data_IF_956992506814
#
_entry.id   IF_956992506814
#
_cell.length_a   1.000
_cell.length_b   1.000
_cell.length_c   1.000
_cell.angle_alpha   90.00
_cell.angle_beta   90.00
_cell.angle_gamma   90.00
#
_symmetry.space_group_name_H-M   'P 1'
#
loop_
_entity.id
_entity.type
_entity.pdbx_description
1 polymer ?
#
# COMPACT_ATOMS: atom_id res chain seq x y z
N UNK A 1 -8.66 -12.09 -16.94
CA UNK A 1 -8.77 -13.89 -17.12
C UNK A 1 -8.16 -14.22 -15.89
N UNK A 2 -8.61 -14.60 -15.16
CA UNK A 2 -8.52 -15.14 -13.71
C UNK A 2 -9.06 -16.75 -13.62
N UNK A 3 -7.65 -18.05 -13.87
CA UNK A 3 -8.25 -19.22 -13.38
C UNK A 3 -7.21 -20.15 -14.01
N UNK A 4 -6.61 -20.01 -15.48
CA UNK A 4 -5.94 -20.63 -16.15
C UNK A 4 -4.53 -21.19 -15.68
N UNK A 5 -3.89 -19.62 -15.38
CA UNK A 5 -2.14 -19.91 -15.07
C UNK A 5 -1.95 -20.57 -13.73
N UNK A 6 -3.14 -20.82 -12.80
CA UNK A 6 -3.23 -21.32 -11.68
C UNK A 6 -3.18 -22.30 -11.60
N UNK A 7 -4.22 -23.01 -12.41
CA UNK A 7 -3.96 -24.59 -12.81
C UNK A 7 -3.22 -25.10 -13.41
N UNK A 8 -2.11 -24.08 -13.91
CA UNK A 8 -1.35 -24.57 -14.29
C UNK A 8 0.09 -24.96 -13.87
N UNK A 9 0.08 -24.57 -12.79
CA UNK A 9 0.68 -24.80 -11.24
C UNK A 9 2.26 -23.28 -11.80
N UNK A 10 1.87 -22.41 -12.38
CA UNK A 10 2.68 -20.92 -13.07
C UNK A 10 2.71 -19.86 -11.29
N UNK A 11 4.18 -20.36 -10.93
CA UNK A 11 4.35 -19.12 -9.97
C UNK A 11 3.66 -17.99 -10.40
N UNK A 12 2.72 -17.59 -9.36
CA UNK A 12 1.59 -15.95 -9.77
C UNK A 12 3.03 -14.78 -9.93
N UNK A 13 3.17 -14.20 -11.20
CA UNK A 13 3.85 -12.82 -11.02
C UNK A 13 4.28 -12.07 -10.38
N UNK A 14 4.72 -11.90 -9.23
CA UNK A 14 4.96 -10.31 -8.86
C UNK A 14 4.30 -9.29 -9.33
N UNK A 15 3.24 -8.75 -9.10
CA UNK A 15 3.19 -7.60 -9.68
C UNK A 15 3.72 -6.39 -9.09
N UNK A 16 4.78 -5.93 -9.78
CA UNK A 16 5.17 -4.56 -9.18
C UNK A 16 4.55 -3.26 -8.89
N UNK A 17 5.14 -2.66 -8.32
CA UNK A 17 4.37 -2.03 -7.07
C UNK A 17 4.09 -0.93 -8.52
N UNK A 18 2.73 -0.58 -8.83
CA UNK A 18 2.31 0.98 -9.21
C UNK A 18 2.49 1.77 -8.60
N UNK A 19 3.29 3.07 -8.85
CA UNK A 19 3.78 3.78 -8.19
C UNK A 19 3.26 5.15 -9.12
N UNK A 20 2.47 5.71 -8.25
CA UNK A 20 1.54 7.24 -9.05
C UNK A 20 2.41 8.47 -8.64
N UNK A 21 3.23 9.05 -9.46
CA UNK A 21 3.64 10.19 -9.19
C UNK A 21 2.57 11.58 -8.93
N UNK A 22 2.04 11.63 -8.21
CA UNK A 22 1.06 12.95 -8.09
C UNK A 22 2.17 14.27 -8.23
N UNK A 23 1.93 15.26 -8.72
CA UNK A 23 2.68 16.40 -8.74
C UNK A 23 2.58 17.68 -7.93
N UNK A 24 1.78 17.11 -6.74
CA UNK A 24 1.34 17.95 -6.20
C UNK A 24 2.14 18.14 -4.66
N UNK A 25 1.71 18.99 -3.35
CA UNK A 25 2.09 19.12 -2.12
C UNK A 25 2.42 18.00 -1.63
N UNK A 26 3.35 17.91 -1.02
CA UNK A 26 3.38 16.47 0.22
C UNK A 26 2.18 16.45 1.12
N UNK A 27 1.75 15.62 1.66
CA UNK A 27 0.49 15.13 2.32
C UNK A 27 0.85 14.44 3.50
N UNK A 28 0.30 14.67 4.65
CA UNK A 28 0.60 13.95 5.72
C UNK A 28 -0.18 12.54 6.23
N UNK A 29 0.44 11.41 5.69
CA UNK A 29 -0.63 10.45 4.90
C UNK A 29 -1.00 9.73 6.65
N UNK A 30 -0.24 9.81 7.67
CA UNK A 30 -0.67 9.17 8.75
C UNK A 30 -1.55 10.01 9.37
N UNK A 31 -1.88 11.01 9.37
CA UNK A 31 -2.84 12.22 9.78
C UNK A 31 -4.56 12.24 8.56
N UNK A 32 -3.91 12.24 7.44
CA UNK A 32 -4.41 12.45 6.71
C UNK A 32 -5.40 11.63 5.81
N UNK A 33 -4.41 10.51 5.52
CA UNK A 33 -4.67 9.07 5.16
C UNK A 33 -4.56 8.93 3.39
N UNK A 34 -5.10 8.39 2.90
CA UNK A 34 -4.29 8.31 1.18
C UNK A 34 -6.26 8.14 0.43
N UNK A 35 -6.32 9.08 -0.39
CA UNK A 35 -7.23 9.11 -1.28
C UNK A 35 -6.60 8.78 -2.86
N UNK A 36 -7.41 7.82 -3.33
CA UNK A 36 -7.06 7.39 -4.81
C UNK A 36 -8.67 7.49 -5.90
N UNK A 37 -8.44 8.78 -6.43
CA UNK A 37 -9.44 8.63 -7.71
C UNK A 37 -9.48 7.83 -8.46
N UNK A 38 -10.67 7.32 -9.14
CA UNK A 38 -10.84 5.88 -10.29
C UNK A 38 -10.80 6.83 -11.59
N UNK A 39 -12.10 7.37 -11.01
CA UNK A 39 -12.65 8.58 -12.14
C UNK A 39 -13.38 9.85 -12.25
N UNK A 40 -14.21 10.52 -12.13
CA UNK A 40 -14.75 11.82 -11.81
C UNK A 40 -15.69 11.55 -10.72
N UNK A 41 -16.15 10.18 -10.28
CA UNK A 41 -17.54 10.33 -9.63
C UNK A 41 -16.91 9.58 -8.28
N UNK A 42 -15.81 8.63 -7.95
CA UNK A 42 -15.31 7.58 -7.97
C UNK A 42 -13.99 7.22 -7.45
N UNK A 43 -13.30 7.40 -5.95
CA UNK A 43 -12.25 7.23 -5.32
C UNK A 43 -12.24 6.49 -4.31
N UNK A 44 -11.03 5.79 -3.98
CA UNK A 44 -10.87 5.34 -3.11
C UNK A 44 -10.32 5.61 -2.02
N UNK A 45 -10.49 5.15 -0.74
CA UNK A 45 -10.34 5.92 0.96
C UNK A 45 -9.31 5.22 1.58
N UNK A 46 -8.25 5.43 1.75
CA UNK A 46 -7.87 4.49 3.42
C UNK A 46 -7.76 5.42 3.59
N UNK A 47 -8.32 5.37 5.25
CA UNK A 47 -7.77 5.91 6.34
C UNK A 47 -6.78 5.96 7.09
N UNK A 48 -6.67 6.96 7.95
CA UNK A 48 -5.21 6.84 8.32
C UNK A 48 -4.87 5.52 8.99
N UNK A 49 -3.89 5.22 9.42
CA UNK A 49 -3.62 3.70 10.23
C UNK A 49 -3.07 4.38 11.77
N UNK A 50 -3.55 3.21 12.84
CA UNK A 50 -2.98 3.40 13.77
C UNK A 50 -1.48 3.54 14.21
N UNK A 51 -0.40 4.13 14.64
CA UNK A 51 0.61 4.28 14.99
C UNK A 51 1.00 2.54 15.59
N UNK A 52 2.02 2.42 14.38
CA UNK A 52 2.57 1.18 14.74
C UNK A 52 3.23 1.09 16.24
N UNK A 53 3.05 -0.27 17.12
CA UNK A 53 3.44 -0.60 18.08
C UNK A 53 5.25 -0.42 17.68
N UNK A 54 5.70 0.29 19.07
CA UNK A 54 7.23 0.87 19.15
C UNK A 54 7.94 -0.83 18.81
N UNK A 55 8.75 -0.70 18.39
CA UNK A 55 10.15 -2.12 17.87
C UNK A 55 10.45 -2.41 19.31
N UNK A 56 10.61 -3.65 19.62
CA UNK A 56 11.03 -3.90 21.00
C UNK A 56 12.57 -3.42 20.73
N UNK A 57 12.85 -3.13 22.21
CA UNK A 57 14.13 -2.43 22.07
C UNK A 57 15.25 -3.57 22.23
N UNK A 58 16.30 -3.69 21.41
CA UNK A 58 17.20 -4.73 21.21
C UNK A 58 17.91 -4.48 22.28
N UNK A 59 18.33 -5.18 23.45
CA UNK A 59 19.57 -5.14 24.71
C UNK A 59 20.56 -5.17 23.73
N UNK A 60 21.69 -4.61 24.08
CA UNK A 60 22.62 -4.34 24.22
C UNK A 60 23.48 -5.50 24.59
N UNK A 61 23.73 -6.83 24.12
CA UNK A 61 24.76 -7.42 25.48
C UNK A 61 25.87 -6.35 25.55
N UNK A 62 26.39 -6.19 26.73
CA UNK A 62 27.20 -5.74 27.97
C UNK A 62 28.56 -6.40 27.45
#
# INVERSE_FOLDING_TARGET
MFGIDVALGRKPKEEAPVVVAASDQPIDIDTDGIEIPIDERTSVFAPPQPPTDPLPRRRRKA
#
